data_IF_138798957975
#
_entry.id   IF_138798957975
#
_cell.length_a   1.000
_cell.length_b   1.000
_cell.length_c   1.000
_cell.angle_alpha   90.00
_cell.angle_beta   90.00
_cell.angle_gamma   90.00
#
_symmetry.space_group_name_H-M   'P 1'
#
loop_
_entity.id
_entity.type
_entity.pdbx_description
1 polymer ?
#
# COMPACT_ATOMS: atom_id res chain seq x y z
N UNK A 1 8.08 -4.19 28.14
CA UNK A 1 7.70 -2.93 28.34
C UNK A 1 8.88 -2.63 26.30
N UNK A 2 7.83 -2.20 25.33
CA UNK A 2 8.64 -2.14 24.20
C UNK A 2 9.01 -0.83 23.98
N UNK A 3 10.54 -0.51 23.62
CA UNK A 3 11.26 0.62 22.98
C UNK A 3 11.63 2.08 23.91
N UNK A 4 10.68 2.45 24.21
CA UNK A 4 10.88 4.19 24.34
C UNK A 4 9.37 4.32 25.29
N UNK A 5 9.97 4.08 26.65
CA UNK A 5 8.76 4.22 27.98
C UNK A 5 8.69 5.60 28.22
N UNK A 6 9.29 6.74 28.35
CA UNK A 6 8.53 8.02 28.10
C UNK A 6 8.13 8.43 27.32
N UNK A 7 8.42 8.70 26.13
CA UNK A 7 8.14 8.88 24.67
C UNK A 7 6.80 7.99 24.19
N UNK A 8 6.63 6.87 24.28
CA UNK A 8 5.88 6.11 23.87
C UNK A 8 4.00 7.08 24.80
N UNK A 9 4.13 7.44 25.87
CA UNK A 9 2.92 7.64 26.53
C UNK A 9 3.14 9.10 26.48
N UNK A 10 3.77 10.25 26.02
CA UNK A 10 3.96 11.47 25.38
C UNK A 10 3.78 11.27 24.25
N UNK A 11 3.90 10.39 23.28
CA UNK A 11 3.56 10.51 21.61
C UNK A 11 3.75 9.24 20.94
N UNK A 12 2.78 8.73 20.18
CA UNK A 12 2.69 7.08 20.12
C UNK A 12 3.50 7.12 18.61
N UNK A 13 5.29 7.46 18.97
CA UNK A 13 6.04 7.41 17.93
C UNK A 13 6.55 5.71 17.51
N UNK A 14 6.45 5.30 16.89
CA UNK A 14 6.90 3.79 16.29
C UNK A 14 8.26 3.92 15.73
N UNK A 15 9.09 3.14 15.62
CA UNK A 15 10.44 2.83 15.05
C UNK A 15 10.44 3.37 13.95
N UNK A 16 9.76 2.93 12.75
CA UNK A 16 9.29 3.50 11.69
C UNK A 16 9.48 4.95 11.13
N UNK A 17 8.75 5.68 12.35
CA UNK A 17 8.71 7.47 12.28
C UNK A 17 10.15 7.19 12.98
N UNK A 18 10.46 7.00 13.52
CA UNK A 18 11.91 7.54 13.94
C UNK A 18 13.13 7.22 12.64
N UNK A 19 12.89 6.32 12.17
CA UNK A 19 14.10 5.73 11.12
C UNK A 19 13.38 6.58 9.96
N UNK A 20 12.32 7.10 9.70
CA UNK A 20 11.66 7.55 8.14
C UNK A 20 12.55 9.32 8.47
N UNK A 21 12.17 9.67 9.56
CA UNK A 21 12.59 11.28 10.29
C UNK A 21 13.97 11.08 10.12
N UNK A 22 14.89 10.50 10.94
CA UNK A 22 15.87 10.62 10.99
C UNK A 22 16.68 10.44 9.08
N UNK A 23 16.20 9.70 8.19
CA UNK A 23 16.32 9.25 6.65
C UNK A 23 16.33 10.98 6.66
N UNK A 24 14.84 10.82 6.30
CA UNK A 24 14.29 12.51 5.85
C UNK A 24 15.07 13.52 6.24
N UNK A 25 15.42 13.86 7.54
CA UNK A 25 15.96 14.98 7.76
C UNK A 25 17.64 15.04 7.77
N UNK A 26 18.06 13.83 7.52
CA UNK A 26 19.65 14.09 7.00
C UNK A 26 19.42 14.21 5.10
N UNK A 27 18.39 13.93 4.47
CA UNK A 27 18.03 14.01 2.91
C UNK A 27 17.70 15.93 3.35
N UNK A 28 16.95 16.56 4.03
CA UNK A 28 16.79 17.00 4.33
C UNK A 28 17.89 18.53 3.96
N UNK A 29 18.49 18.21 5.15
CA UNK A 29 19.80 18.98 5.73
C UNK A 29 20.97 18.98 4.09
N UNK A 30 21.01 17.64 3.56
CA UNK A 30 21.66 17.28 2.52
C UNK A 30 21.29 18.22 1.02
N UNK A 31 20.17 18.52 0.68
CA UNK A 31 19.71 19.06 0.02
C UNK A 31 19.06 20.07 0.43
N UNK A 32 19.65 21.42 0.35
CA UNK A 32 19.28 22.63 0.70
C UNK A 32 19.29 23.08 -0.88
N UNK A 33 17.57 22.67 -1.26
CA UNK A 33 16.97 23.15 -2.39
C UNK A 33 16.52 24.41 -1.92
N UNK A 34 16.67 25.67 -2.72
CA UNK A 34 16.68 27.04 -2.12
C UNK A 34 15.43 27.86 -2.66
N UNK A 35 14.33 27.03 -3.67
CA UNK A 35 13.46 27.04 -4.98
C UNK A 35 12.12 27.23 -4.35
N UNK A 36 11.61 26.99 -3.50
CA UNK A 36 10.33 26.46 -3.46
C UNK A 36 9.25 26.09 -1.88
N UNK A 37 9.06 27.21 -1.40
CA UNK A 37 8.06 27.65 -0.29
C UNK A 37 6.79 26.92 -0.64
N UNK A 38 6.10 26.32 1.01
CA UNK A 38 4.75 25.85 1.14
C UNK A 38 3.87 26.16 0.31
N UNK A 39 3.10 25.33 0.03
CA UNK A 39 1.81 26.02 -0.95
C UNK A 39 1.64 26.69 -1.99
N UNK A 40 3.09 26.80 -2.76
CA UNK A 40 3.41 26.76 -4.34
C UNK A 40 3.01 25.74 -5.02
N UNK A 41 2.85 24.57 -5.04
CA UNK A 41 2.46 23.34 -5.59
C UNK A 41 1.22 23.36 -5.27
N UNK A 42 0.20 22.94 -6.34
CA UNK A 42 -1.40 22.40 -5.96
C UNK A 42 -1.02 21.34 -4.93
N UNK A 43 -0.45 20.13 -5.08
CA UNK A 43 -0.71 18.96 -4.40
C UNK A 43 0.09 19.49 -2.93
N UNK A 44 0.76 20.49 -2.58
CA UNK A 44 0.66 21.27 -1.01
C UNK A 44 -0.85 21.53 -0.51
N UNK A 45 -1.84 21.67 -0.91
CA UNK A 45 -3.23 21.99 -0.85
C UNK A 45 -3.67 20.73 -0.43
N UNK A 46 -3.39 19.64 -1.16
CA UNK A 46 -4.55 18.05 -1.25
C UNK A 46 -4.45 17.32 0.31
N UNK A 47 -2.55 17.50 0.21
CA UNK A 47 -1.94 16.73 1.75
C UNK A 47 -2.52 18.00 2.86
N UNK A 48 -2.26 19.64 2.52
CA UNK A 48 -3.03 20.35 3.87
C UNK A 48 -4.22 19.76 4.12
N UNK A 49 -5.12 19.74 3.02
CA UNK A 49 -6.67 19.60 3.25
C UNK A 49 -6.94 18.11 4.18
N UNK A 50 -6.10 17.14 3.67
CA UNK A 50 -6.06 15.41 4.06
C UNK A 50 -5.22 15.83 5.52
N UNK A 51 -4.35 16.59 6.04
CA UNK A 51 -4.03 16.69 7.59
C UNK A 51 -4.86 17.39 8.56
N UNK A 52 -5.39 18.60 7.59
CA UNK A 52 -6.67 18.97 8.13
C UNK A 52 -7.65 18.18 8.84
N UNK A 53 -8.06 17.45 7.72
CA UNK A 53 -9.32 16.53 8.05
C UNK A 53 -9.27 15.40 8.81
N UNK A 54 -7.79 14.69 8.56
CA UNK A 54 -7.72 14.25 10.51
C UNK A 54 -7.74 14.56 11.15
N UNK A 55 -7.38 15.65 11.53
CA UNK A 55 -7.15 16.67 13.03
C UNK A 55 -9.19 16.90 13.00
N UNK A 56 -9.44 16.97 12.60
CA UNK A 56 -10.93 17.41 12.44
C UNK A 56 -11.52 16.45 12.69
N UNK A 57 -11.39 15.31 12.15
CA UNK A 57 -12.36 13.83 12.35
C UNK A 57 -11.80 13.38 14.02
N UNK A 58 -10.42 13.67 14.36
CA UNK A 58 -10.31 13.39 15.80
C UNK A 58 -10.54 14.31 16.90
N UNK A 59 -11.23 15.29 16.35
CA UNK A 59 -11.18 16.47 17.27
C UNK A 59 -12.80 15.79 18.30
N UNK A 60 -13.87 15.44 17.19
CA UNK A 60 -14.88 14.84 18.28
C UNK A 60 -14.49 13.93 19.01
N UNK A 61 -13.71 12.67 18.86
CA UNK A 61 -13.52 11.68 19.63
C UNK A 61 -12.27 11.79 20.94
N UNK A 62 -11.66 12.74 21.21
CA UNK A 62 -10.24 13.07 21.99
C UNK A 62 -10.10 14.29 22.54
N UNK A 63 -9.19 14.80 24.06
CA UNK A 63 -8.86 15.76 24.16
C UNK A 63 -7.96 16.81 23.58
N UNK A 64 -7.87 18.12 23.77
CA UNK A 64 -7.06 19.18 22.87
C UNK A 64 -5.37 18.93 23.34
N UNK A 65 -5.55 17.79 24.41
CA UNK A 65 -3.50 17.95 24.62
C UNK A 65 -3.52 16.55 23.00
N UNK A 66 -4.48 15.45 23.34
CA UNK A 66 -3.94 14.62 22.64
C UNK A 66 -4.32 15.04 21.08
N UNK A 67 -5.09 15.77 20.76
CA UNK A 67 -5.01 16.39 19.35
C UNK A 67 -4.00 17.21 18.98
N UNK A 68 -3.24 18.06 20.01
CA UNK A 68 -1.69 18.92 19.53
C UNK A 68 -0.68 17.58 19.36
N UNK A 69 -0.43 16.46 20.23
CA UNK A 69 0.06 15.05 20.38
C UNK A 69 -0.21 14.26 19.07
N UNK A 70 -1.47 14.35 18.20
CA UNK A 70 -1.78 13.68 17.31
C UNK A 70 -1.38 14.74 15.96
N UNK A 71 -1.48 16.13 15.94
CA UNK A 71 -0.90 16.84 15.04
C UNK A 71 0.57 16.71 14.79
N UNK A 72 1.11 16.64 15.68
CA UNK A 72 2.99 16.40 15.75
C UNK A 72 3.18 15.40 15.25
N UNK A 73 2.52 13.97 15.24
CA UNK A 73 2.57 12.73 14.99
C UNK A 73 2.88 12.77 13.60
N UNK A 74 1.19 13.30 12.94
CA UNK A 74 1.02 13.77 11.36
C UNK A 74 1.81 14.44 10.95
N UNK A 75 2.62 15.24 11.67
CA UNK A 75 3.59 16.21 10.75
C UNK A 75 4.79 15.35 10.40
N UNK A 76 5.50 14.43 11.75
CA UNK A 76 6.51 14.02 11.28
C UNK A 76 6.62 12.78 10.62
N UNK A 77 5.24 12.15 10.58
CA UNK A 77 5.36 10.98 10.16
C UNK A 77 4.01 10.84 8.34
N UNK A 78 3.28 12.49 8.24
CA UNK A 78 3.30 12.72 6.57
C UNK A 78 3.92 13.87 6.68
N UNK A 79 4.00 14.73 6.84
CA UNK A 79 4.37 16.43 6.53
C UNK A 79 6.02 16.52 5.90
N UNK A 80 6.41 15.64 7.00
CA UNK A 80 8.09 15.74 6.76
C UNK A 80 8.61 14.92 5.11
N UNK A 81 7.68 13.45 5.31
CA UNK A 81 8.19 13.09 4.23
C UNK A 81 7.70 13.48 3.02
N UNK A 82 6.48 13.78 2.98
CA UNK A 82 5.75 14.32 1.76
C UNK A 82 6.91 15.18 1.23
N UNK A 83 6.86 16.31 2.31
CA UNK A 83 7.48 17.67 1.77
C UNK A 83 8.92 17.73 1.40
N UNK A 84 10.06 16.44 1.80
CA UNK A 84 11.32 16.15 1.26
C UNK A 84 10.98 15.49 0.08
N UNK A 85 10.25 14.67 -0.51
CA UNK A 85 10.05 13.96 -1.21
C UNK A 85 9.69 14.76 -2.54
N UNK A 86 8.38 15.98 -2.35
CA UNK A 86 7.96 16.73 -3.57
C UNK A 86 9.15 17.28 -3.66
N UNK A 87 10.25 17.85 -2.94
CA UNK A 87 10.94 18.65 -3.36
C UNK A 87 12.46 18.06 -4.23
N UNK A 88 12.82 17.22 -3.77
CA UNK A 88 13.47 16.27 -4.98
C UNK A 88 13.18 16.12 -6.15
N UNK A 89 12.04 15.86 -6.36
CA UNK A 89 11.46 15.26 -7.80
C UNK A 89 11.28 17.17 -8.41
N UNK A 90 11.55 17.09 -9.45
CA UNK A 90 12.06 18.41 -9.69
C UNK A 90 11.49 18.54 -11.62
N UNK A 91 11.94 17.01 -11.80
CA UNK A 91 11.42 17.44 -13.49
C UNK A 91 10.94 15.71 -13.83
N UNK A 92 9.99 15.37 -14.96
CA UNK A 92 9.46 14.01 -15.00
C UNK A 92 10.48 12.50 -15.37
N UNK A 93 11.76 12.77 -15.48
CA UNK A 93 12.52 11.73 -15.40
C UNK A 93 13.00 11.63 -13.99
N UNK A 94 12.92 12.23 -13.30
CA UNK A 94 12.85 12.03 -11.45
C UNK A 94 11.59 11.10 -10.84
N UNK A 95 10.84 11.62 -11.60
CA UNK A 95 9.67 11.10 -10.82
C UNK A 95 9.08 9.59 -11.50
N UNK A 96 9.98 9.25 -12.79
CA UNK A 96 9.73 7.74 -13.15
C UNK A 96 10.90 6.93 -12.54
N UNK A 97 12.07 7.70 -12.24
CA UNK A 97 12.62 6.65 -11.22
C UNK A 97 12.50 6.94 -9.74
N UNK A 98 11.66 7.92 -9.12
CA UNK A 98 10.88 7.38 -7.94
C UNK A 98 9.86 6.60 -7.82
N UNK A 99 9.05 6.69 -8.70
CA UNK A 99 8.00 5.58 -9.28
C UNK A 99 8.62 4.11 -8.98
N UNK A 100 10.14 4.01 -10.31
CA UNK A 100 10.59 2.60 -10.65
C UNK A 100 11.08 2.02 -9.20
N UNK A 101 11.89 3.21 -8.66
CA UNK A 101 12.60 2.72 -7.16
C UNK A 101 11.41 2.38 -6.11
N UNK A 102 10.34 2.34 -5.71
CA UNK A 102 9.19 2.47 -5.51
C UNK A 102 8.70 0.79 -5.55
N UNK A 103 8.46 0.51 -6.66
CA UNK A 103 7.75 -0.79 -7.38
C UNK A 103 9.17 -1.55 -6.78
N UNK A 104 10.39 -1.29 -7.35
CA UNK A 104 11.55 -2.21 -7.28
C UNK A 104 11.97 -2.34 -5.82
N UNK A 105 11.26 -1.90 -4.82
CA UNK A 105 11.10 -2.06 -3.18
C UNK A 105 9.89 -2.71 -3.01
N UNK A 106 8.77 -2.64 -3.49
CA UNK A 106 7.81 -4.44 -3.63
C UNK A 106 7.85 -5.13 -3.80
N UNK A 107 9.05 -5.03 -4.97
CA UNK A 107 8.79 -6.73 -5.27
C UNK A 107 9.24 -8.08 -4.31
N UNK A 108 10.39 -7.37 -3.56
CA UNK A 108 10.78 -8.34 -2.38
C UNK A 108 9.57 -8.99 -1.95
N UNK A 109 8.56 -7.32 -1.12
CA UNK A 109 7.38 -7.83 -0.20
C UNK A 109 6.67 -9.33 -1.24
N UNK A 110 6.49 -8.53 -2.50
CA UNK A 110 5.52 -9.48 -3.27
C UNK A 110 5.49 -10.50 -3.48
N UNK A 111 6.63 -11.44 -3.40
CA UNK A 111 7.54 -12.53 -3.56
C UNK A 111 7.47 -13.27 -2.29
N UNK A 112 7.46 -12.33 -0.96
CA UNK A 112 7.38 -13.05 0.29
C UNK A 112 5.89 -13.05 0.63
N UNK A 113 5.38 -12.03 0.47
CA UNK A 113 3.72 -12.40 0.42
C UNK A 113 3.50 -13.39 -0.15
N UNK A 114 3.76 -14.06 -1.30
CA UNK A 114 3.14 -14.96 -2.02
C UNK A 114 3.85 -16.28 -1.63
N UNK A 115 5.41 -16.48 -1.14
CA UNK A 115 5.56 -17.42 -0.20
C UNK A 115 5.00 -17.99 0.70
N UNK A 116 3.95 -16.60 1.80
CA UNK A 116 3.28 -16.90 2.16
C UNK A 116 2.11 -17.35 2.39
N UNK A 117 1.16 -16.75 1.40
CA UNK A 117 0.69 -17.18 1.04
C UNK A 117 0.18 -19.01 0.71
N UNK A 118 1.70 -19.64 0.32
CA UNK A 118 1.82 -21.01 -0.42
C UNK A 118 2.04 -21.71 0.59
N UNK A 119 2.53 -20.98 1.77
CA UNK A 119 3.19 -21.96 2.71
C UNK A 119 2.03 -22.10 3.98
N UNK A 120 1.25 -20.83 4.05
CA UNK A 120 0.49 -20.50 5.01
C UNK A 120 0.91 -20.04 6.57
N UNK A 121 1.96 -19.71 6.11
CA UNK A 121 3.35 -19.05 7.27
C UNK A 121 3.37 -18.03 7.04
N UNK A 122 3.51 -17.23 8.45
CA UNK A 122 3.67 -15.80 8.14
C UNK A 122 5.20 -15.47 8.28
N UNK A 123 6.48 -15.11 7.94
CA UNK A 123 8.19 -15.58 7.59
C UNK A 123 8.02 -14.45 8.91
N UNK A 124 7.50 -13.36 8.54
CA UNK A 124 8.01 -11.97 9.83
C UNK A 124 7.08 -12.29 11.19
N UNK A 125 5.95 -13.21 11.40
CA UNK A 125 5.56 -13.23 12.70
C UNK A 125 6.29 -14.50 13.26
N UNK A 126 6.77 -15.41 13.23
CA UNK A 126 7.90 -16.39 13.68
C UNK A 126 8.99 -15.43 14.17
N UNK A 127 9.97 -14.67 13.44
CA UNK A 127 10.85 -13.65 13.82
C UNK A 127 10.62 -12.83 15.09
N UNK A 128 9.38 -12.06 15.04
CA UNK A 128 9.02 -11.68 16.05
C UNK A 128 8.86 -12.79 17.30
N UNK A 129 8.29 -13.41 17.64
CA UNK A 129 7.91 -14.70 18.29
C UNK A 129 9.81 -15.06 19.02
N UNK A 130 10.80 -15.23 18.28
CA UNK A 130 12.31 -15.17 18.29
C UNK A 130 12.58 -14.00 19.25
N UNK A 131 12.57 -12.88 18.39
CA UNK A 131 13.23 -11.70 18.86
C UNK A 131 12.70 -11.51 20.50
N UNK A 132 11.24 -12.09 20.81
CA UNK A 132 10.41 -11.79 21.89
C UNK A 132 9.78 -10.28 21.80
N UNK A 133 9.80 -9.66 20.91
CA UNK A 133 9.20 -8.38 20.36
C UNK A 133 7.57 -8.91 19.71
N UNK A 134 7.13 -8.27 20.73
CA UNK A 134 5.50 -8.71 21.08
C UNK A 134 4.45 -7.55 19.97
N UNK A 135 4.99 -7.24 18.94
CA UNK A 135 3.72 -6.18 18.08
C UNK A 135 2.55 -6.83 18.37
N UNK A 136 1.35 -5.95 18.35
CA UNK A 136 0.05 -6.29 17.96
C UNK A 136 -0.10 -6.21 16.37
N UNK A 137 0.41 -5.76 15.84
CA UNK A 137 0.16 -6.25 14.47
C UNK A 137 0.99 -7.20 13.36
N UNK A 138 0.51 -8.21 13.06
CA UNK A 138 1.20 -9.30 12.21
C UNK A 138 0.24 -10.66 12.72
N UNK A 139 -0.52 -10.70 13.43
CA UNK A 139 -1.17 -11.93 13.71
C UNK A 139 -1.98 -12.61 12.32
N UNK A 140 -1.78 -14.44 12.55
CA UNK A 140 -2.56 -14.88 11.62
C UNK A 140 -3.89 -14.96 11.47
N UNK A 141 -3.97 -14.19 10.44
CA UNK A 141 -5.72 -14.00 9.57
C UNK A 141 -5.87 -14.62 8.29
N UNK A 142 -6.86 -15.57 8.75
CA UNK A 142 -7.26 -16.21 7.03
C UNK A 142 -8.49 -16.12 6.74
N UNK A 143 -8.90 -16.51 5.59
CA UNK A 143 -10.15 -15.89 5.04
C UNK A 143 -10.42 -17.40 4.24
N UNK A 144 -11.92 -17.60 4.29
CA UNK A 144 -12.10 -18.93 3.37
C UNK A 144 -10.88 -20.33 3.54
N UNK A 145 -10.25 -20.17 4.40
CA UNK A 145 -9.27 -21.01 4.78
C UNK A 145 -8.05 -21.26 4.23
N UNK A 146 -7.91 -20.23 3.54
CA UNK A 146 -6.47 -19.13 3.58
C UNK A 146 -5.59 -18.07 4.03
N UNK A 147 -4.34 -18.21 4.23
CA UNK A 147 -3.71 -17.83 4.80
C UNK A 147 -3.55 -16.10 4.09
N UNK A 148 -4.13 -14.94 4.94
CA UNK A 148 -3.63 -13.40 4.54
C UNK A 148 -2.79 -12.96 4.47
N UNK A 149 -1.70 -12.97 3.26
CA UNK A 149 -0.68 -12.37 3.01
C UNK A 149 -0.52 -11.38 4.20
N UNK A 150 0.43 -10.77 4.99
CA UNK A 150 1.14 -9.87 5.44
C UNK A 150 2.36 -9.05 5.26
N UNK A 151 2.91 -10.37 4.65
CA UNK A 151 4.87 -9.69 4.40
C UNK A 151 5.13 -8.75 5.38
N UNK A 152 6.28 -7.54 5.00
CA UNK A 152 6.38 -6.49 5.96
C UNK A 152 5.72 -5.62 6.91
N UNK A 153 4.12 -5.38 6.12
CA UNK A 153 3.46 -5.01 6.00
C UNK A 153 2.95 -4.81 7.51
N UNK A 154 2.56 -6.10 7.99
CA UNK A 154 2.08 -5.93 9.24
C UNK A 154 0.37 -6.42 9.54
N UNK A 155 -0.30 -5.87 8.12
CA UNK A 155 -1.44 -6.07 7.99
C UNK A 155 -1.50 -6.20 6.33
N UNK A 156 -2.77 -7.18 6.03
CA UNK A 156 -3.39 -8.01 5.08
C UNK A 156 -3.60 -6.74 4.24
N UNK A 157 -4.59 -5.44 4.73
CA UNK A 157 -4.91 -4.37 3.59
C UNK A 157 -3.88 -3.73 3.30
N UNK A 158 -2.94 -3.05 4.42
CA UNK A 158 -2.08 -2.13 4.20
C UNK A 158 -1.24 -3.01 2.97
N UNK A 159 -0.93 -3.97 2.94
CA UNK A 159 0.14 -4.68 1.96
C UNK A 159 -0.66 -4.52 0.86
N UNK A 160 -1.82 -5.22 0.60
CA UNK A 160 -2.95 -5.14 -0.76
C UNK A 160 -3.03 -3.96 -1.10
N UNK A 161 -3.43 -2.69 -0.24
CA UNK A 161 -3.23 -1.51 -1.20
C UNK A 161 -2.12 -0.71 -0.83
N UNK A 162 -0.72 -0.85 -0.63
CA UNK A 162 0.81 -0.68 -1.10
C UNK A 162 1.21 -1.05 -2.69
N UNK A 163 0.13 -2.54 -3.00
CA UNK A 163 0.66 -2.93 -4.42
C UNK A 163 -0.47 -2.80 -4.89
N UNK A 164 -2.01 -2.14 -4.45
CA UNK A 164 -2.32 -1.11 -5.52
C UNK A 164 -1.97 0.09 -6.01
N UNK A 165 -1.24 0.98 -4.97
CA UNK A 165 -0.54 2.13 -5.32
C UNK A 165 0.92 1.79 -6.21
N UNK A 166 1.15 0.18 -5.97
CA UNK A 166 2.91 0.24 -6.96
C UNK A 166 2.50 -0.28 -8.63
N UNK A 167 1.25 -0.62 -8.45
CA UNK A 167 0.41 -1.26 -10.10
C UNK A 167 -0.12 0.29 -10.24
N UNK A 168 -0.61 0.96 -9.65
CA UNK A 168 -0.54 2.78 -10.42
C UNK A 168 0.75 3.34 -10.84
N UNK A 169 2.03 3.19 -9.78
CA UNK A 169 3.03 3.31 -10.20
C UNK A 169 3.39 2.22 -11.64
N UNK A 170 3.59 1.56 -11.73
CA UNK A 170 3.68 0.62 -13.03
C UNK A 170 2.84 1.29 -13.91
N UNK A 171 1.61 1.40 -14.29
CA UNK A 171 0.90 1.87 -15.26
C UNK A 171 1.41 3.00 -16.05
N UNK A 172 1.93 4.10 -14.85
CA UNK A 172 2.61 5.04 -15.71
C UNK A 172 4.42 4.96 -15.61
N UNK A 173 4.95 4.12 -15.55
CA UNK A 173 6.62 3.79 -16.18
C UNK A 173 6.57 2.96 -17.07
N UNK A 174 5.64 1.47 -16.94
CA UNK A 174 5.78 0.94 -17.87
C UNK A 174 6.07 0.99 -19.30
N UNK A 175 5.72 2.59 -19.94
CA UNK A 175 6.04 2.88 -21.05
C UNK A 175 7.28 3.47 -21.45
N UNK A 176 8.02 3.31 -20.09
CA UNK A 176 9.92 3.96 -20.77
C UNK A 176 10.52 2.05 -20.33
N UNK A 177 9.65 0.96 -20.37
CA UNK A 177 10.41 0.36 -20.15
C UNK A 177 10.75 -0.78 -21.32
N UNK A 178 11.73 -1.17 -22.70
CA UNK A 178 12.06 -1.19 -23.47
C UNK A 178 11.33 -2.72 -23.81
N UNK A 179 12.19 -3.60 -22.87
CA UNK A 179 12.23 -4.82 -22.83
C UNK A 179 10.90 -5.64 -22.59
N UNK A 180 9.62 -5.97 -23.14
CA UNK A 180 8.68 -6.87 -22.34
C UNK A 180 8.60 -7.83 -21.97
N UNK A 181 9.52 -8.56 -21.71
CA UNK A 181 10.14 -9.59 -21.00
C UNK A 181 9.69 -8.67 -19.69
N UNK A 182 10.51 -8.09 -18.92
CA UNK A 182 10.88 -7.35 -18.03
C UNK A 182 9.18 -6.82 -17.43
N UNK A 183 8.80 -6.16 -18.34
CA UNK A 183 7.31 -5.31 -17.83
C UNK A 183 6.16 -6.38 -17.61
N UNK A 184 6.46 -7.48 -18.69
CA UNK A 184 5.40 -8.38 -17.78
C UNK A 184 5.76 -9.56 -16.64
N UNK A 185 7.41 -9.25 -16.74
CA UNK A 185 7.51 -10.20 -15.51
C UNK A 185 7.27 -8.80 -14.15
N UNK A 186 7.66 -7.53 -13.79
CA UNK A 186 6.68 -6.71 -13.11
C UNK A 186 5.75 -6.75 -12.94
N UNK A 187 4.90 -6.85 -14.19
CA UNK A 187 3.50 -7.28 -13.80
C UNK A 187 3.15 -8.07 -12.85
N UNK A 188 3.75 -9.81 -13.15
CA UNK A 188 3.43 -10.74 -12.59
C UNK A 188 3.83 -10.62 -11.36
N UNK A 189 4.64 -10.18 -10.37
CA UNK A 189 5.24 -9.70 -9.57
C UNK A 189 4.07 -9.32 -8.90
N UNK A 190 4.25 -8.00 -9.33
CA UNK A 190 2.74 -6.89 -8.70
C UNK A 190 1.55 -8.21 -8.63
N UNK A 191 1.25 -8.96 -9.39
CA UNK A 191 0.12 -9.40 -8.72
C UNK A 191 -0.35 -10.64 -8.31
N UNK A 192 0.91 -10.97 -8.19
CA UNK A 192 0.86 -12.01 -6.76
C UNK A 192 0.66 -11.75 -5.57
N UNK A 193 1.52 -10.62 -5.61
CA UNK A 193 1.82 -9.01 -4.20
C UNK A 193 0.39 -8.65 -3.97
N UNK A 194 -0.40 -8.50 -4.88
CA UNK A 194 -1.81 -8.39 -5.12
C UNK A 194 -3.04 -9.31 -4.42
N UNK A 195 -2.56 -10.60 -4.72
CA UNK A 195 -3.68 -12.06 -5.02
C UNK A 195 -2.93 -12.05 -3.44
N UNK A 196 -2.11 -12.53 -2.86
CA UNK A 196 -1.43 -12.88 -1.74
C UNK A 196 -1.90 -12.37 -0.22
N UNK A 197 -2.23 -11.38 -0.31
CA UNK A 197 -2.99 -10.83 1.30
C UNK A 197 -5.21 -10.84 1.23
N UNK A 198 -5.52 -11.74 0.43
CA UNK A 198 -6.67 -12.01 -0.24
C UNK A 198 -7.73 -11.02 0.32
N UNK A 199 -7.84 -9.81 -0.50
CA UNK A 199 -8.13 -8.62 0.93
C UNK A 199 -9.32 -8.29 -0.64
N UNK A 200 -10.32 -7.61 -0.24
CA UNK A 200 -11.26 -7.24 -1.14
C UNK A 200 -11.39 -5.56 -1.66
N UNK A 201 -10.83 -5.14 -0.71
CA UNK A 201 -10.97 -3.21 -0.55
C UNK A 201 -9.85 -2.99 -1.68
N UNK A 202 -8.43 -3.63 -1.48
CA UNK A 202 -7.14 -3.11 -2.74
C UNK A 202 -7.29 -3.71 -4.16
N UNK A 203 -8.43 -5.70 -4.10
CA UNK A 203 -8.63 -5.55 -5.33
C UNK A 203 -9.80 -4.82 -5.99
N UNK A 204 -10.71 -3.96 -5.47
CA UNK A 204 -11.21 -3.08 -5.99
C UNK A 204 -10.75 -2.15 -6.30
N UNK A 205 -10.33 -1.38 -5.69
CA UNK A 205 -9.11 -0.70 -5.89
C UNK A 205 -8.27 -0.22 -7.06
N UNK A 206 -7.52 -1.75 -7.59
CA UNK A 206 -6.42 -1.56 -8.57
C UNK A 206 -8.09 -2.00 -9.47
N UNK A 207 -8.96 -2.13 -9.15
CA UNK A 207 -9.92 -2.49 -10.85
C UNK A 207 -10.23 -0.75 -11.08
N UNK A 208 -10.87 -0.27 -9.97
CA UNK A 208 -11.05 1.18 -10.34
C UNK A 208 -9.96 1.78 -10.98
N UNK A 209 -8.96 1.88 -10.29
CA UNK A 209 -7.60 2.35 -11.03
C UNK A 209 -7.26 1.63 -12.46
N UNK A 210 -7.15 0.73 -12.58
CA UNK A 210 -7.08 0.47 -13.70
C UNK A 210 -7.75 0.97 -14.96
N UNK A 211 -9.80 0.80 -14.18
CA UNK A 211 -10.59 1.31 -15.56
C UNK A 211 -10.21 2.60 -15.85
N UNK A 212 -10.26 3.40 -14.54
CA UNK A 212 -10.22 5.30 -14.74
C UNK A 212 -8.65 4.88 -15.81
N UNK A 213 -7.49 4.34 -15.32
CA UNK A 213 -6.20 4.44 -16.39
C UNK A 213 -6.73 3.98 -17.72
N UNK A 214 -7.45 3.04 -17.99
CA UNK A 214 -7.86 3.33 -19.58
C UNK A 214 -9.06 3.90 -19.99
N UNK A 215 -9.87 4.73 -19.06
CA UNK A 215 -10.55 5.64 -19.52
C UNK A 215 -9.72 6.77 -20.10
N UNK A 216 -8.91 7.26 -19.49
CA UNK A 216 -8.15 8.41 -19.66
C UNK A 216 -7.09 8.26 -21.27
N UNK A 217 -6.92 6.46 -21.63
CA UNK A 217 -6.11 6.33 -22.88
C UNK A 217 -6.71 6.94 -23.62
N UNK A 218 -6.13 6.37 -24.60
CA UNK A 218 -6.61 6.53 -26.10
C UNK A 218 -7.80 4.75 -26.50
N UNK A 219 -8.40 5.29 -26.63
CA UNK A 219 -9.76 4.24 -27.26
C UNK A 219 -9.75 4.08 -25.77
N UNK A 220 -10.64 4.76 -25.02
CA UNK A 220 -10.86 4.91 -23.86
C UNK A 220 -12.38 3.58 -23.97
N UNK A 221 -12.81 3.47 -24.45
CA UNK A 221 -14.54 3.00 -24.78
C UNK A 221 -14.12 1.47 -25.04
N UNK A 222 -13.07 0.70 -26.39
CA UNK A 222 -12.47 -0.37 -27.05
C UNK A 222 -11.91 -1.28 -26.03
N UNK A 223 -10.81 0.19 -25.14
CA UNK A 223 -10.16 -0.86 -24.05
C UNK A 223 -10.57 -1.29 -22.95
N UNK A 224 -12.21 -0.95 -22.27
CA UNK A 224 -13.17 -1.00 -21.24
C UNK A 224 -13.91 -2.40 -21.60
N UNK A 225 -13.86 -2.27 -23.35
CA UNK A 225 -14.80 -3.50 -23.83
C UNK A 225 -13.88 -4.62 -23.37
N UNK A 226 -12.79 -4.81 -23.92
CA UNK A 226 -11.89 -5.67 -23.98
C UNK A 226 -10.82 -6.03 -22.39
N UNK A 227 -11.23 -5.16 -21.44
CA UNK A 227 -10.97 -5.40 -20.01
C UNK A 227 -12.57 -6.31 -19.40
N UNK A 228 -13.79 -5.92 -20.20
CA UNK A 228 -14.21 -6.63 -19.55
C UNK A 228 -15.05 -7.64 -20.20
N UNK A 229 -14.74 -7.71 -21.65
CA UNK A 229 -14.42 -9.63 -22.49
C UNK A 229 -13.48 -9.90 -21.46
N UNK A 230 -12.01 -9.52 -21.41
CA UNK A 230 -11.52 -10.71 -20.65
C UNK A 230 -11.99 -10.82 -19.21
N UNK A 231 -12.07 -10.36 -18.58
CA UNK A 231 -12.63 -10.13 -16.93
C UNK A 231 -14.23 -11.59 -17.24
N UNK A 232 -14.90 -11.47 -18.03
CA UNK A 232 -16.24 -12.44 -18.56
C UNK A 232 -15.26 -14.03 -19.23
N UNK A 233 -14.55 -13.96 -19.99
CA UNK A 233 -13.98 -15.58 -19.94
C UNK A 233 -12.99 -15.67 -19.09
N UNK A 234 -12.55 -14.59 -18.21
CA UNK A 234 -11.45 -15.21 -16.70
C UNK A 234 -12.49 -15.96 -15.37
N UNK A 235 -13.83 -15.43 -15.33
CA UNK A 235 -14.92 -15.29 -14.65
C UNK A 235 -15.62 -16.97 -15.19
N UNK A 236 -16.25 -17.10 -16.94
CA UNK A 236 -16.37 -18.42 -17.12
C UNK A 236 -15.65 -19.36 -17.05
N UNK A 237 -14.09 -19.22 -16.86
CA UNK A 237 -13.06 -20.10 -16.68
C UNK A 237 -12.61 -20.36 -14.98
N UNK A 238 -13.47 -19.43 -14.05
CA UNK A 238 -13.48 -20.07 -12.81
C UNK A 238 -14.55 -20.76 -12.40
N UNK A 239 -15.70 -20.94 -12.87
CA UNK A 239 -17.01 -21.68 -13.29
C UNK A 239 -16.75 -23.10 -13.20
N UNK A 240 -15.54 -23.14 -14.44
CA UNK A 240 -15.18 -24.26 -15.07
C UNK A 240 -14.69 -24.86 -14.14
N UNK A 241 -13.95 -24.61 -13.11
CA UNK A 241 -12.99 -25.10 -12.22
C UNK A 241 -13.25 -25.75 -10.96
N UNK A 242 -13.12 -27.31 -10.98
CA UNK A 242 -13.38 -27.45 -9.32
C UNK A 242 -13.46 -26.99 -7.99
N UNK A 243 -12.33 -26.02 -8.49
CA UNK A 243 -12.13 -24.54 -6.91
C UNK A 243 -12.91 -23.41 -7.51
N UNK A 244 -13.70 -23.31 -8.01
CA UNK A 244 -14.48 -22.08 -8.42
C UNK A 244 -15.07 -21.24 -7.96
N UNK A 245 -15.73 -22.40 -6.99
CA UNK A 245 -16.39 -21.56 -5.67
C UNK A 245 -15.59 -21.27 -4.87
N UNK A 246 -14.71 -21.54 -4.35
CA UNK A 246 -13.54 -21.05 -3.92
C UNK A 246 -13.47 -19.70 -3.76
N UNK A 247 -12.81 -19.45 -5.17
CA UNK A 247 -12.29 -18.43 -6.07
C UNK A 247 -13.62 -16.92 -6.28
N UNK A 248 -14.70 -17.78 -6.11
CA UNK A 248 -15.77 -17.05 -6.06
C UNK A 248 -16.39 -16.21 -4.50
N UNK A 249 -15.76 -16.88 -3.86
CA UNK A 249 -16.36 -17.10 -2.39
C UNK A 249 -15.45 -15.53 -1.65
N UNK A 250 -14.39 -15.59 -2.57
CA UNK A 250 -13.23 -14.40 -2.41
C UNK A 250 -13.52 -13.15 -3.07
N UNK A 251 -14.42 -13.27 -4.39
CA UNK A 251 -14.53 -11.87 -5.11
C UNK A 251 -15.53 -10.56 -4.24
N UNK A 252 -15.56 -9.39 -4.10
CA UNK A 252 -15.80 -8.47 -3.67
C UNK A 252 -17.09 -8.17 -4.37
N UNK A 253 -18.16 -7.99 -2.85
CA UNK A 253 -19.65 -7.74 -3.73
C UNK A 253 -20.85 -9.07 -4.04
N UNK A 254 -20.14 -10.44 -4.21
CA UNK A 254 -20.69 -11.52 -4.46
C UNK A 254 -20.38 -12.72 -3.60
N UNK A 255 -18.98 -13.15 -2.90
CA UNK A 255 -18.83 -13.76 -1.91
C UNK A 255 -19.57 -13.98 -0.26
N UNK A 256 -20.26 -14.87 -0.31
CA UNK A 256 -20.69 -14.85 1.54
C UNK A 256 -19.96 -14.50 2.52
N UNK A 257 -18.10 -14.99 3.08
CA UNK A 257 -17.63 -14.81 3.46
C UNK A 257 -17.61 -13.90 4.44
N UNK A 258 -18.70 -12.83 4.64
CA UNK A 258 -18.86 -12.04 5.64
C UNK A 258 -18.79 -12.11 6.76
N UNK A 259 -19.12 -13.07 7.05
CA UNK A 259 -19.42 -13.34 9.25
C UNK A 259 -18.47 -13.42 9.74
N UNK A 260 -17.20 -14.41 9.68
CA UNK A 260 -15.97 -14.66 11.01
C UNK A 260 -14.82 -14.21 10.86
N UNK A 261 -14.14 -13.42 10.86
CA UNK A 261 -12.54 -13.43 11.23
C UNK A 261 -12.73 -14.81 11.91
N UNK A 262 -12.27 -15.69 12.04
CA UNK A 262 -11.88 -17.18 13.01
C UNK A 262 -10.47 -16.45 13.68
N UNK A 263 -10.22 -16.23 14.81
CA UNK A 263 -9.40 -15.78 15.84
C UNK A 263 -9.36 -16.90 15.95
N UNK A 264 -7.89 -17.20 15.28
CA UNK A 264 -7.29 -18.39 16.44
C UNK A 264 -6.50 -18.28 17.75
#
# INVERSE_FOLDING_TARGET
MPGFGIMNQLMQVDYLVILSAGLLLVAYFTFKSNDLAFGRVKTDLFVASYLLLNLILNMGATTVTDILRQAVVLYLTYFVPYFVISRLIKDKQSLKITFAAFMIACFPAALIGFFEAIKGWLMYSSLQSALKQYWSFGGYLSRDGALRATSSFGHSIAFGYTMTIALGMYLFVQNTIKQKMVRFAALGILMLGMIAPISRGPWVGAALLVTVYLYLGKNAISNILKLVMASMVVLAFTIALPFGDKIINLIPFVGKTDSQNLDY
#
